data_IF_274261424440
#
_entry.id   IF_274261424440
#
_cell.length_a   1.000
_cell.length_b   1.000
_cell.length_c   1.000
_cell.angle_alpha   90.00
_cell.angle_beta   90.00
_cell.angle_gamma   90.00
#
_symmetry.space_group_name_H-M   'P 1'
#
loop_
_entity.id
_entity.type
_entity.pdbx_description
1 polymer ?
#
# COMPACT_ATOMS: atom_id res chain seq x y z
N UNK A 1 36.78 23.43 -53.33
CA UNK A 1 37.18 24.28 -54.82
C UNK A 1 35.08 24.36 -55.11
N UNK A 2 34.99 24.68 -53.61
CA UNK A 2 34.97 26.56 -53.85
C UNK A 2 34.13 27.00 -54.90
N UNK A 3 33.11 28.32 -54.22
CA UNK A 3 32.18 29.34 -55.34
C UNK A 3 30.68 29.09 -55.05
N UNK A 4 30.41 29.86 -53.71
CA UNK A 4 29.91 31.07 -53.67
C UNK A 4 29.08 31.08 -53.16
N UNK A 5 27.85 32.16 -52.45
CA UNK A 5 27.40 33.21 -52.36
C UNK A 5 26.10 33.73 -53.11
N UNK A 6 25.17 33.84 -52.87
CA UNK A 6 24.67 34.88 -52.05
C UNK A 6 22.83 34.96 -51.97
N UNK A 7 22.77 35.83 -50.91
CA UNK A 7 21.29 36.03 -50.61
C UNK A 7 19.79 36.45 -51.78
N UNK A 8 18.75 36.08 -51.61
CA UNK A 8 17.40 37.11 -51.21
C UNK A 8 16.51 36.31 -50.92
N UNK A 9 15.52 36.34 -49.77
CA UNK A 9 14.63 37.93 -50.13
C UNK A 9 13.45 37.52 -50.36
N UNK A 10 12.82 36.77 -49.84
CA UNK A 10 10.83 36.49 -50.09
C UNK A 10 10.09 36.12 -48.97
N UNK A 11 9.70 37.20 -48.29
CA UNK A 11 8.88 36.99 -47.33
C UNK A 11 7.07 37.38 -47.59
N UNK A 12 6.76 36.54 -47.11
CA UNK A 12 5.30 35.25 -47.81
C UNK A 12 4.55 34.41 -47.03
N UNK A 13 3.83 34.78 -45.98
CA UNK A 13 3.02 33.87 -45.65
C UNK A 13 2.57 33.42 -43.81
N UNK A 14 1.60 34.48 -43.86
CA UNK A 14 0.43 34.23 -43.03
C UNK A 14 0.15 33.22 -41.92
N UNK A 15 0.33 33.34 -40.74
CA UNK A 15 -0.74 33.05 -39.30
C UNK A 15 -0.42 31.79 -39.42
N UNK A 16 0.08 32.17 -37.74
CA UNK A 16 -0.93 31.14 -36.38
C UNK A 16 -0.17 31.72 -35.18
N UNK A 17 -1.40 32.43 -34.30
CA UNK A 17 -1.24 32.64 -33.22
C UNK A 17 -0.50 31.89 -32.22
N UNK A 18 0.43 32.25 -31.61
CA UNK A 18 1.58 31.42 -30.53
C UNK A 18 0.85 32.01 -29.06
N UNK A 19 -0.38 30.62 -28.55
CA UNK A 19 -0.94 30.69 -27.49
C UNK A 19 0.52 29.66 -26.65
N UNK A 20 1.09 30.59 -25.79
CA UNK A 20 2.15 30.33 -24.94
C UNK A 20 1.46 29.75 -23.37
N UNK A 21 1.58 28.28 -23.55
CA UNK A 21 0.56 28.07 -22.62
C UNK A 21 1.89 27.40 -21.76
N UNK A 22 1.84 28.18 -20.96
CA UNK A 22 3.04 28.07 -19.66
C UNK A 22 2.90 26.26 -19.45
N UNK A 23 3.94 25.41 -20.10
CA UNK A 23 3.58 24.35 -19.56
C UNK A 23 5.13 23.95 -18.15
N UNK A 24 4.95 24.74 -17.45
CA UNK A 24 5.76 24.35 -16.00
C UNK A 24 4.97 24.27 -14.78
N UNK A 25 3.95 22.67 -14.92
CA UNK A 25 3.26 22.24 -14.20
C UNK A 25 3.05 20.63 -14.27
N UNK A 26 4.25 20.10 -14.81
CA UNK A 26 3.99 18.17 -14.77
C UNK A 26 5.72 17.73 -15.29
N UNK A 27 6.27 18.50 -14.39
CA UNK A 27 7.93 17.80 -14.21
C UNK A 27 8.58 17.59 -12.94
N UNK A 28 7.34 17.14 -12.00
CA UNK A 28 7.98 16.70 -10.59
C UNK A 28 6.90 15.89 -10.00
N UNK A 29 6.11 15.01 -10.75
CA UNK A 29 5.10 13.69 -10.06
C UNK A 29 6.08 12.65 -10.00
N UNK A 30 7.47 12.31 -10.83
CA UNK A 30 8.13 10.79 -10.67
C UNK A 30 9.36 10.81 -9.30
N UNK A 31 9.68 11.92 -8.70
CA UNK A 31 10.41 11.71 -7.75
C UNK A 31 10.29 10.74 -6.53
N UNK A 32 9.26 10.52 -6.20
CA UNK A 32 8.69 9.58 -5.06
C UNK A 32 7.50 8.65 -4.91
N UNK A 33 7.83 7.15 -6.29
CA UNK A 33 7.21 6.19 -5.75
C UNK A 33 7.51 5.65 -4.70
N UNK A 34 6.77 5.29 -3.57
CA UNK A 34 7.63 4.10 -2.71
C UNK A 34 7.74 3.22 -2.87
N UNK A 35 7.08 2.46 -3.77
CA UNK A 35 7.34 1.24 -4.70
C UNK A 35 9.04 1.50 -5.29
N UNK A 36 9.08 2.52 -5.85
CA UNK A 36 10.81 2.62 -6.43
C UNK A 36 11.90 3.13 -5.14
N UNK A 37 11.47 3.66 -4.26
CA UNK A 37 12.62 3.89 -3.29
C UNK A 37 12.59 2.28 -2.49
N UNK A 38 11.66 1.82 -2.08
CA UNK A 38 11.67 0.56 -1.95
C UNK A 38 13.11 -0.78 -2.70
N UNK A 39 12.30 -0.29 -3.94
CA UNK A 39 13.55 -1.50 -5.18
C UNK A 39 14.98 -0.90 -4.78
N UNK A 40 14.92 0.62 -4.45
CA UNK A 40 16.40 0.88 -4.54
C UNK A 40 17.15 1.08 -3.38
N UNK A 41 16.36 0.71 -2.05
CA UNK A 41 16.64 -0.08 -1.13
C UNK A 41 17.29 -1.40 -1.08
N UNK A 42 16.29 -2.59 -2.00
CA UNK A 42 16.54 -3.22 -2.07
C UNK A 42 18.06 -4.04 -2.96
N UNK A 43 17.87 -3.21 -3.85
CA UNK A 43 19.24 -3.33 -4.93
C UNK A 43 20.31 -3.00 -3.87
N UNK A 44 20.38 -2.13 -3.40
CA UNK A 44 21.27 -1.53 -2.15
C UNK A 44 21.86 -2.69 -1.23
N UNK A 45 20.86 -3.46 -0.89
CA UNK A 45 20.83 -4.74 -0.05
C UNK A 45 21.67 -5.54 -0.39
N UNK A 46 21.26 -5.81 -1.86
CA UNK A 46 22.08 -7.02 -2.92
C UNK A 46 23.79 -6.75 -3.08
N UNK A 47 23.80 -5.41 -3.43
CA UNK A 47 24.85 -5.24 -3.74
C UNK A 47 26.10 -4.90 -2.51
N UNK A 48 25.84 -4.58 -1.45
CA UNK A 48 25.84 -5.00 -0.01
C UNK A 48 26.64 -6.64 0.65
N UNK A 49 25.49 -7.25 0.17
CA UNK A 49 25.63 -8.97 0.28
C UNK A 49 26.60 -9.22 -0.64
N UNK A 50 26.64 -8.84 -1.64
CA UNK A 50 27.94 -9.27 -3.05
C UNK A 50 28.92 -8.41 -2.88
N UNK A 51 29.28 -7.46 -2.11
CA UNK A 51 30.70 -6.67 -1.97
C UNK A 51 30.98 -7.70 -0.66
N UNK A 52 30.22 -7.87 0.26
CA UNK A 52 30.43 -8.95 1.53
C UNK A 52 31.18 -10.10 0.96
N UNK A 53 30.36 -10.98 0.35
CA UNK A 53 30.80 -12.32 -0.66
C UNK A 53 32.67 -12.32 -0.88
N UNK A 54 32.18 -10.86 -1.96
CA UNK A 54 33.37 -10.91 -2.42
C UNK A 54 34.85 -10.17 -1.50
N UNK A 55 34.68 -9.72 -0.20
CA UNK A 55 35.09 -9.58 0.90
C UNK A 55 35.99 -10.55 1.15
N UNK A 56 34.89 -11.69 1.59
CA UNK A 56 34.94 -12.74 2.12
C UNK A 56 36.23 -13.71 1.14
N UNK A 57 35.60 -14.03 -0.05
CA UNK A 57 36.54 -14.50 -1.04
C UNK A 57 38.18 -14.33 -0.83
N UNK A 58 38.13 -12.84 -0.94
CA UNK A 58 39.81 -12.43 -1.27
C UNK A 58 40.30 -12.66 0.18
N UNK A 59 39.57 -12.15 1.12
CA UNK A 59 40.39 -12.96 2.58
C UNK A 59 40.96 -14.22 2.76
N UNK A 60 39.64 -14.95 1.96
CA UNK A 60 39.85 -16.64 2.41
C UNK A 60 41.08 -17.19 1.36
N UNK A 61 41.83 -16.22 -0.06
CA UNK A 61 42.36 -16.55 -0.44
C UNK A 61 43.49 -15.57 -0.77
N UNK A 62 43.90 -15.05 0.51
CA UNK A 62 44.28 -14.08 0.89
C UNK A 62 46.29 -14.14 0.12
N UNK A 63 46.55 -13.14 -0.35
CA UNK A 63 47.84 -12.35 -0.92
C UNK A 63 48.41 -11.64 -1.30
N UNK A 64 49.71 -11.24 -1.65
CA UNK A 64 50.74 -10.08 -1.43
C UNK A 64 49.56 -8.68 -2.71
N UNK A 65 49.62 -9.49 -4.04
CA UNK A 65 48.84 -9.21 -5.14
C UNK A 65 47.26 -8.04 -4.34
N UNK A 66 46.53 -9.14 -3.53
CA UNK A 66 45.12 -9.29 -3.05
C UNK A 66 45.06 -7.46 -2.55
N UNK A 67 45.65 -7.25 -1.80
CA UNK A 67 45.87 -6.53 -0.27
C UNK A 67 45.09 -4.79 -1.14
N UNK A 68 45.62 -4.05 -2.33
CA UNK A 68 45.06 -3.30 -3.05
C UNK A 68 43.77 -3.60 -3.44
N UNK A 69 42.89 -4.76 -3.74
CA UNK A 69 41.53 -5.11 -4.09
C UNK A 69 41.14 -4.99 -2.77
N UNK A 70 41.69 -5.52 -1.59
CA UNK A 70 40.68 -5.58 -0.63
C UNK A 70 40.44 -4.28 0.06
N UNK A 71 41.58 -3.69 0.36
CA UNK A 71 41.38 -2.44 0.65
C UNK A 71 40.27 -1.41 -0.09
N UNK A 72 40.08 -1.30 -1.65
CA UNK A 72 39.30 -0.71 -2.19
C UNK A 72 37.87 -1.71 -1.82
N UNK A 73 37.73 -2.69 -1.90
CA UNK A 73 36.38 -3.44 -1.19
C UNK A 73 35.61 -3.20 -0.23
N UNK A 74 36.37 -3.12 0.52
CA UNK A 74 36.19 -2.66 1.90
C UNK A 74 35.68 -1.05 2.05
N UNK A 75 36.43 -0.14 1.44
CA UNK A 75 35.99 1.10 1.29
C UNK A 75 35.16 1.27 0.50
N UNK A 76 34.59 0.47 -0.64
CA UNK A 76 33.32 0.48 -1.37
C UNK A 76 32.43 0.08 -0.22
N UNK A 77 32.48 -1.16 0.18
CA UNK A 77 31.52 -1.74 1.34
C UNK A 77 30.70 -0.53 2.48
N UNK A 78 32.19 0.74 2.92
CA UNK A 78 31.29 1.47 3.89
C UNK A 78 30.45 2.84 3.44
N UNK A 79 31.23 2.70 1.71
CA UNK A 79 30.14 3.77 1.20
C UNK A 79 28.59 3.60 1.11
N UNK A 80 28.94 2.06 0.55
CA UNK A 80 27.43 1.39 0.21
C UNK A 80 26.69 1.41 0.96
N UNK A 81 26.66 1.32 2.96
CA UNK A 81 25.84 1.35 3.60
C UNK A 81 26.26 2.38 3.94
N UNK A 82 26.54 3.58 3.97
CA UNK A 82 26.13 5.53 3.98
C UNK A 82 25.12 5.21 3.02
N UNK A 83 25.17 4.81 1.55
CA UNK A 83 24.19 4.64 0.71
C UNK A 83 22.81 4.24 0.84
N UNK A 84 23.12 2.83 1.64
CA UNK A 84 21.70 2.47 2.26
C UNK A 84 21.38 3.08 3.07
N UNK A 85 21.96 3.37 3.93
CA UNK A 85 21.04 4.21 5.34
C UNK A 85 20.55 5.70 4.92
N UNK A 86 20.66 6.19 4.30
CA UNK A 86 20.55 7.19 3.29
C UNK A 86 18.97 6.91 2.49
N UNK A 87 19.39 6.06 1.95
CA UNK A 87 17.88 5.54 0.70
C UNK A 87 17.15 4.78 2.27
N UNK A 88 17.14 4.05 2.82
CA UNK A 88 16.28 3.99 4.03
C UNK A 88 15.35 5.00 4.29
N UNK A 89 15.84 6.39 4.73
CA UNK A 89 15.28 7.16 5.66
C UNK A 89 13.81 7.71 4.60
N UNK A 90 14.03 7.16 2.99
CA UNK A 90 12.68 7.44 2.54
C UNK A 90 12.28 6.55 2.36
N UNK A 91 12.60 5.41 2.79
CA UNK A 91 11.44 3.84 2.93
C UNK A 91 10.54 4.08 4.66
N UNK A 92 9.23 4.73 3.90
CA UNK A 92 8.29 4.86 5.41
C UNK A 92 7.55 3.81 5.26
N UNK A 93 8.06 2.47 5.91
CA UNK A 93 7.21 1.22 5.80
C UNK A 93 7.62 0.77 7.32
N UNK A 94 5.47 0.32 7.77
CA UNK A 94 5.76 0.12 9.14
C UNK A 94 5.24 -1.42 8.89
N UNK A 95 6.11 -1.86 10.01
CA UNK A 95 6.33 -3.38 10.01
C UNK A 95 5.79 -3.37 11.32
N UNK A 96 4.83 -4.65 11.67
CA UNK A 96 4.87 -5.57 12.58
C UNK A 96 5.33 -6.05 13.40
N UNK A 97 5.97 -5.69 15.26
CA UNK A 97 7.18 -6.73 15.57
C UNK A 97 7.26 -8.06 15.18
N UNK A 98 5.71 -8.81 15.45
CA UNK A 98 5.49 -9.86 15.22
C UNK A 98 6.43 -10.53 14.18
N UNK A 99 6.46 -10.33 12.71
CA UNK A 99 7.01 -10.23 11.80
C UNK A 99 8.69 -9.63 11.83
N UNK A 100 9.05 -9.20 13.00
CA UNK A 100 10.69 -8.84 12.93
C UNK A 100 11.03 -10.52 13.94
N UNK A 101 10.05 -10.85 14.51
CA UNK A 101 10.23 -12.18 16.07
C UNK A 101 10.17 -13.28 14.90
N UNK A 102 9.74 -13.00 14.22
CA UNK A 102 9.93 -14.55 12.86
C UNK A 102 11.13 -14.10 11.87
N UNK A 103 11.36 -13.53 11.40
CA UNK A 103 12.80 -13.18 11.08
C UNK A 103 13.94 -13.35 11.71
N UNK A 104 14.29 -13.34 13.19
CA UNK A 104 14.97 -13.60 13.76
C UNK A 104 15.16 -14.93 14.64
N UNK A 105 13.47 -15.59 14.39
CA UNK A 105 13.78 -16.93 14.52
C UNK A 105 13.97 -18.08 13.12
N UNK A 106 14.16 -17.33 12.23
CA UNK A 106 14.68 -17.97 10.62
C UNK A 106 13.31 -18.35 10.06
N UNK A 107 12.20 -17.85 10.61
CA UNK A 107 10.70 -18.17 10.35
C UNK A 107 9.96 -17.74 9.04
N UNK A 108 9.55 -17.91 7.90
CA UNK A 108 9.10 -16.89 6.94
C UNK A 108 8.36 -16.32 7.61
N UNK A 109 8.39 -14.50 7.09
CA UNK A 109 7.36 -13.54 7.75
C UNK A 109 6.19 -13.98 6.96
N UNK A 110 5.91 -14.59 6.05
CA UNK A 110 4.60 -15.31 5.55
C UNK A 110 3.61 -15.89 6.39
N UNK A 111 4.14 -16.34 7.45
CA UNK A 111 3.64 -17.05 8.26
C UNK A 111 2.45 -16.22 8.57
N UNK A 112 2.89 -14.94 9.06
CA UNK A 112 2.31 -13.41 9.78
C UNK A 112 1.39 -12.86 8.97
N UNK A 113 1.47 -13.12 7.86
CA UNK A 113 0.25 -12.52 7.11
C UNK A 113 -0.59 -13.27 6.78
N UNK A 114 -0.47 -14.92 6.59
CA UNK A 114 -1.30 -16.03 6.20
C UNK A 114 -1.77 -16.14 7.66
N UNK A 115 -1.29 -16.10 8.81
CA UNK A 115 -1.86 -16.28 9.82
C UNK A 115 -3.53 -15.16 10.20
N UNK A 116 -2.83 -13.82 10.13
CA UNK A 116 -3.79 -12.85 10.25
C UNK A 116 -5.15 -13.09 9.38
N UNK A 117 -5.26 -12.96 7.91
CA UNK A 117 -5.96 -13.57 6.92
C UNK A 117 -6.82 -14.80 8.18
N UNK A 118 -5.71 -15.92 8.12
CA UNK A 118 -7.09 -16.92 8.78
C UNK A 118 -7.77 -16.85 10.25
N UNK A 119 -7.46 -15.60 10.79
CA UNK A 119 -7.61 -15.66 12.23
C UNK A 119 -8.99 -14.21 11.99
N UNK A 120 -8.79 -13.64 10.56
CA UNK A 120 -9.81 -12.31 10.24
C UNK A 120 -10.90 -13.34 9.60
N UNK A 121 -10.96 -14.81 9.21
CA UNK A 121 -11.79 -15.45 8.70
C UNK A 121 -12.44 -15.91 9.60
N UNK A 122 -11.89 -16.77 10.74
CA UNK A 122 -12.37 -17.28 11.79
C UNK A 122 -13.03 -16.33 12.20
N UNK A 123 -12.66 -15.13 12.67
CA UNK A 123 -13.33 -14.27 13.15
C UNK A 123 -14.44 -13.52 12.63
N UNK A 124 -14.65 -13.44 11.43
CA UNK A 124 -15.59 -13.32 10.59
C UNK A 124 -17.07 -13.94 10.77
N UNK A 125 -16.48 -15.76 10.17
CA UNK A 125 -17.34 -16.63 10.73
C UNK A 125 -18.11 -16.78 11.91
N UNK A 126 -17.22 -16.37 12.89
CA UNK A 126 -17.75 -16.20 14.15
C UNK A 126 -19.16 -15.45 14.74
N UNK A 127 -18.34 -14.13 14.04
CA UNK A 127 -19.42 -13.01 14.14
C UNK A 127 -20.52 -13.24 13.16
N UNK A 128 -20.75 -13.62 12.42
CA UNK A 128 -21.52 -13.98 11.80
C UNK A 128 -22.24 -14.97 12.08
N UNK A 129 -21.68 -15.83 12.73
CA UNK A 129 -22.66 -17.06 13.89
C UNK A 129 -23.63 -16.44 15.00
N UNK A 130 -22.79 -15.71 15.29
CA UNK A 130 -23.24 -14.70 16.38
C UNK A 130 -24.81 -13.80 15.77
N UNK A 131 -24.49 -13.25 15.03
CA UNK A 131 -25.55 -12.49 14.32
C UNK A 131 -26.67 -13.20 13.84
N UNK A 132 -26.05 -14.51 13.62
CA UNK A 132 -27.16 -15.34 12.60
C UNK A 132 -28.22 -16.00 14.30
N UNK A 133 -27.79 -16.27 14.93
CA UNK A 133 -28.08 -17.08 16.32
C UNK A 133 -28.64 -15.76 17.04
N UNK A 134 -28.51 -14.59 17.27
CA UNK A 134 -28.94 -13.53 17.90
C UNK A 134 -30.35 -13.36 16.42
N UNK A 135 -30.73 -13.42 15.49
CA UNK A 135 -31.34 -13.03 14.70
C UNK A 135 -32.58 -14.11 14.66
N UNK A 136 -31.99 -15.67 15.22
CA UNK A 136 -33.07 -16.87 15.55
C UNK A 136 -33.70 -16.72 16.39
N UNK A 137 -32.56 -16.51 17.58
CA UNK A 137 -33.40 -16.23 18.92
C UNK A 137 -34.59 -15.33 18.87
N UNK A 138 -34.58 -13.94 18.01
CA UNK A 138 -35.19 -12.98 18.03
C UNK A 138 -36.52 -13.36 17.34
N UNK A 139 -36.42 -14.33 16.27
CA UNK A 139 -37.73 -14.66 15.17
C UNK A 139 -38.52 -15.84 15.84
N UNK A 140 -37.78 -16.79 16.77
CA UNK A 140 -38.14 -17.72 17.86
C UNK A 140 -39.01 -17.23 19.14
N UNK A 141 -38.67 -15.93 19.42
CA UNK A 141 -39.56 -14.99 20.65
C UNK A 141 -40.32 -14.35 20.27
N UNK A 142 -40.36 -13.86 18.89
CA UNK A 142 -41.54 -13.52 18.17
C UNK A 142 -42.67 -13.78 17.72
N UNK A 143 -41.98 -14.93 17.28
CA UNK A 143 -43.50 -16.05 17.30
C UNK A 143 -44.35 -16.78 18.07
N UNK A 144 -43.76 -16.64 19.30
CA UNK A 144 -44.05 -17.21 20.68
C UNK A 144 -45.05 -16.26 21.27
N UNK A 145 -44.54 -14.97 21.38
CA UNK A 145 -44.67 -13.80 21.56
C UNK A 145 -46.20 -13.45 20.85
N UNK A 146 -46.21 -13.66 18.96
CA UNK A 146 -47.07 -13.45 19.16
C UNK A 146 -48.27 -14.04 18.91
N UNK A 147 -48.08 -15.53 19.86
CA UNK A 147 -49.71 -16.38 20.18
C UNK A 147 -49.99 -15.93 20.99
N UNK A 148 -49.16 -15.20 22.03
CA UNK A 148 -49.72 -15.18 23.56
C UNK A 148 -50.14 -13.40 23.62
N UNK A 149 -49.54 -12.63 22.80
CA UNK A 149 -49.88 -11.31 23.06
C UNK A 149 -49.71 -10.26 21.46
N UNK A 150 -50.63 -10.82 20.55
CA UNK A 150 -50.74 -10.26 19.14
C UNK A 150 -50.51 -8.81 19.32
N UNK A 151 -51.34 -8.01 19.82
CA UNK A 151 -51.74 -6.54 20.04
C UNK A 151 -50.70 -5.90 20.23
N UNK A 152 -49.64 -6.59 21.40
CA UNK A 152 -47.96 -6.12 21.61
C UNK A 152 -47.31 -5.97 20.70
N UNK A 153 -47.26 -7.20 19.82
CA UNK A 153 -46.25 -7.17 18.92
C UNK A 153 -46.23 -6.20 17.71
N UNK A 154 -47.59 -6.04 17.28
CA UNK A 154 -48.10 -5.14 16.24
C UNK A 154 -47.11 -3.64 16.67
N UNK A 155 -47.67 -2.83 18.04
CA UNK A 155 -46.86 -2.19 18.47
C UNK A 155 -45.18 -2.03 18.44
N UNK A 156 -44.73 -3.19 18.85
CA UNK A 156 -43.18 -3.66 18.75
C UNK A 156 -42.63 -3.38 17.14
N UNK A 157 -43.46 -4.37 16.52
CA UNK A 157 -42.81 -3.99 14.81
C UNK A 157 -42.98 -2.71 14.53
N UNK A 158 -43.88 -2.11 14.94
CA UNK A 158 -43.80 -0.52 14.41
C UNK A 158 -42.86 0.30 15.10
N UNK A 159 -42.02 0.21 16.16
CA UNK A 159 -41.79 0.95 16.71
C UNK A 159 -39.69 0.35 16.66
N UNK A 160 -40.33 -0.88 16.43
CA UNK A 160 -38.92 -1.27 15.84
C UNK A 160 -38.47 -0.65 14.18
N UNK A 161 -39.29 -0.75 12.99
CA UNK A 161 -39.49 -0.46 11.99
C UNK A 161 -39.43 1.29 11.96
N UNK A 162 -39.32 2.19 12.95
CA UNK A 162 -39.07 3.32 13.24
C UNK A 162 -37.57 3.52 13.47
N UNK A 163 -37.40 2.57 13.95
CA UNK A 163 -36.20 2.70 15.01
C UNK A 163 -34.65 2.48 13.69
N UNK A 164 -35.18 1.41 13.05
CA UNK A 164 -34.37 0.99 11.98
C UNK A 164 -34.50 1.85 10.71
N UNK A 165 -35.50 3.20 10.47
CA UNK A 165 -35.34 3.64 9.11
C UNK A 165 -34.46 5.00 10.07
N UNK A 166 -34.37 5.40 11.66
CA UNK A 166 -34.02 6.74 12.06
C UNK A 166 -32.44 6.11 12.17
N UNK A 167 -32.45 4.70 12.55
CA UNK A 167 -30.14 4.50 12.19
C UNK A 167 -30.18 4.39 10.92
N UNK A 168 -30.95 4.13 10.18
CA UNK A 168 -30.23 4.18 8.30
C UNK A 168 -30.11 5.65 8.03
N UNK A 169 -31.03 6.59 8.30
CA UNK A 169 -30.73 7.99 8.37
C UNK A 169 -29.73 8.21 9.22
N UNK A 170 -29.71 8.20 10.13
CA UNK A 170 -28.28 8.54 10.80
C UNK A 170 -27.04 7.88 10.51
N UNK A 171 -27.12 6.84 9.99
CA UNK A 171 -25.58 6.19 8.86
C UNK A 171 -25.41 6.75 7.70
N UNK A 172 -26.73 7.45 6.83
CA UNK A 172 -26.48 7.84 5.57
C UNK A 172 -26.17 9.39 5.99
N UNK A 173 -26.32 9.99 7.26
CA UNK A 173 -25.83 11.22 7.03
C UNK A 173 -24.93 11.45 7.71
N UNK A 174 -24.01 10.34 8.14
CA UNK A 174 -22.53 10.16 8.66
C UNK A 174 -21.91 10.13 7.15
N UNK A 175 -22.14 9.18 6.46
CA UNK A 175 -21.51 8.50 5.09
C UNK A 175 -21.27 9.95 4.38
N UNK A 176 -22.11 11.38 4.30
CA UNK A 176 -21.88 12.11 3.40
C UNK A 176 -20.89 13.05 3.45
N UNK A 177 -19.74 12.46 4.33
CA UNK A 177 -18.28 13.21 4.49
C UNK A 177 -17.61 12.61 3.76
N UNK A 178 -16.59 13.28 2.61
CA UNK A 178 -15.79 12.86 1.64
C UNK A 178 -14.93 11.62 2.21
N UNK A 179 -15.03 10.33 1.72
CA UNK A 179 -14.62 8.83 1.31
C UNK A 179 -15.61 8.37 0.22
N UNK A 180 -14.69 8.24 -1.01
CA UNK A 180 -15.21 7.61 -2.52
C UNK A 180 -16.15 6.64 -2.24
N UNK A 181 -17.00 6.99 -3.67
CA UNK A 181 -17.95 6.08 -3.94
C UNK A 181 -17.80 3.81 -3.47
N UNK A 182 -18.39 3.76 -2.60
CA UNK A 182 -18.28 2.40 -2.42
C UNK A 182 -19.86 1.83 -2.44
N UNK A 183 -20.39 1.65 -4.26
CA UNK A 183 -21.49 1.07 -4.52
C UNK A 183 -21.16 0.04 -3.64
N UNK A 184 -21.98 -0.17 -2.44
CA UNK A 184 -23.26 -1.77 -2.16
C UNK A 184 -24.01 -1.83 -3.18
N UNK A 185 -23.85 -3.09 -3.94
CA UNK A 185 -25.05 -3.67 -4.78
C UNK A 185 -26.32 -4.61 -3.20
N UNK A 186 -27.37 -4.07 -3.70
CA UNK A 186 -28.27 -5.20 -2.74
C UNK A 186 -28.38 -6.42 -3.72
N UNK A 187 -27.88 -7.58 -2.98
CA UNK A 187 -28.14 -8.84 -3.51
C UNK A 187 -29.91 -8.84 -3.47
N UNK A 188 -30.52 -9.74 -3.81
CA UNK A 188 -31.93 -10.29 -3.54
C UNK A 188 -32.48 -11.09 -2.71
#
# INVERSE_FOLDING_TARGET
MDSSQNMTGGNGGNGSLSAQANDTATANASANDPKENLNQVINSIQKNLGLIHQLYLTVSSFNAASQAPLLQRLNGLITELDNMDKLAEKCNIQVPMEVLNLIDDGKNPDEFTRDVINSCIAKNQVTKGKTDGFKALRKNLLEELEQAFPDEVESYREIRAISAAESKRLAQAQSSMPNGDVKLKPEL
#
